data_IF_780617380613
#
_entry.id   IF_780617380613
#
_cell.length_a   1.000
_cell.length_b   1.000
_cell.length_c   1.000
_cell.angle_alpha   90.00
_cell.angle_beta   90.00
_cell.angle_gamma   90.00
#
_symmetry.space_group_name_H-M   'P 1'
#
loop_
_entity.id
_entity.type
_entity.pdbx_description
1 polymer ?
#
# COMPACT_ATOMS: atom_id res chain seq x y z
N UNK A 1 -18.25 16.13 -5.55
CA UNK A 1 -18.39 14.98 -4.12
C UNK A 1 -17.00 14.64 -3.58
N UNK A 2 -16.77 15.31 -1.98
CA UNK A 2 -15.75 14.67 -1.31
C UNK A 2 -16.09 13.16 -1.09
N UNK A 3 -15.06 12.09 -1.55
CA UNK A 3 -14.34 11.47 -1.54
C UNK A 3 -13.21 11.13 -0.85
N UNK A 4 -12.96 9.54 -0.32
CA UNK A 4 -11.54 9.98 0.41
C UNK A 4 -9.99 9.74 -0.50
N UNK A 5 -9.14 10.45 0.10
CA UNK A 5 -7.91 10.38 -0.43
C UNK A 5 -7.24 8.62 -0.40
N UNK A 6 -7.52 8.30 0.27
CA UNK A 6 -6.80 7.32 1.04
C UNK A 6 -8.14 5.82 1.01
N UNK A 7 -7.73 4.32 0.99
CA UNK A 7 -8.47 3.01 0.90
C UNK A 7 -7.44 2.33 2.08
N UNK A 8 -7.78 1.99 2.95
CA UNK A 8 -6.69 0.58 4.11
C UNK A 8 -7.73 -0.44 4.27
N UNK A 9 -7.19 -1.11 3.92
CA UNK A 9 -7.04 -2.63 4.06
C UNK A 9 -6.80 -3.35 5.15
N UNK A 10 -7.44 -3.61 6.16
CA UNK A 10 -6.82 -4.22 7.52
C UNK A 10 -6.87 -5.66 7.77
N UNK A 11 -5.62 -6.25 8.25
CA UNK A 11 -6.03 -7.49 7.79
C UNK A 11 -5.18 -8.60 9.54
N UNK A 12 -6.15 -9.19 10.31
CA UNK A 12 -5.30 -9.58 11.35
C UNK A 12 -4.59 -10.77 11.39
N UNK A 13 -3.09 -10.13 10.97
CA UNK A 13 -2.53 -11.33 10.44
C UNK A 13 -1.51 -10.56 9.53
N UNK A 14 0.08 -10.98 9.63
CA UNK A 14 0.44 -11.22 8.31
C UNK A 14 1.36 -12.05 7.77
N UNK A 15 0.46 -12.08 6.62
CA UNK A 15 0.35 -13.08 5.74
C UNK A 15 1.49 -12.85 4.26
N UNK A 16 1.96 -13.69 3.94
CA UNK A 16 2.51 -13.49 2.56
C UNK A 16 2.10 -13.44 1.55
N UNK A 17 2.70 -13.23 0.25
CA UNK A 17 1.62 -12.96 -0.89
C UNK A 17 1.75 -14.80 -1.45
N UNK A 18 2.07 -15.26 -0.84
CA UNK A 18 1.56 -17.06 -1.48
C UNK A 18 1.20 -17.75 0.03
N UNK A 19 0.20 -17.19 0.77
CA UNK A 19 -0.57 -17.62 2.14
C UNK A 19 0.22 -17.61 3.09
N UNK A 20 1.48 -18.02 3.07
CA UNK A 20 1.96 -18.43 4.13
C UNK A 20 2.38 -17.20 5.48
N UNK A 21 2.52 -17.77 6.73
CA UNK A 21 2.29 -16.69 7.87
C UNK A 21 3.74 -15.96 8.14
N UNK A 22 4.14 -14.86 7.71
CA UNK A 22 4.82 -14.09 7.47
C UNK A 22 5.91 -14.03 8.67
N UNK A 23 5.59 -14.51 9.82
CA UNK A 23 6.18 -14.47 11.13
C UNK A 23 5.19 -14.96 12.17
N UNK A 24 5.94 -15.47 13.18
CA UNK A 24 5.34 -16.59 14.57
C UNK A 24 5.64 -14.93 15.66
N UNK A 25 4.16 -14.82 15.85
CA UNK A 25 3.54 -13.62 16.72
C UNK A 25 2.27 -13.05 16.74
N UNK A 26 1.98 -12.36 17.16
CA UNK A 26 1.06 -11.30 16.94
C UNK A 26 1.24 -10.04 16.21
N UNK A 27 0.19 -10.01 14.93
CA UNK A 27 0.50 -8.77 14.07
C UNK A 27 -0.37 -8.79 13.43
N UNK A 28 -0.95 -7.55 12.79
CA UNK A 28 -1.57 -7.40 11.50
C UNK A 28 -0.90 -6.46 10.45
N UNK A 29 -1.31 -6.26 9.06
CA UNK A 29 -0.95 -5.93 8.16
C UNK A 29 -1.71 -5.41 7.40
N UNK A 30 -1.76 -3.78 7.13
CA UNK A 30 -2.32 -2.96 6.36
C UNK A 30 -1.92 -2.87 5.10
N UNK A 31 -2.86 -2.81 4.48
CA UNK A 31 -2.60 -2.57 2.20
C UNK A 31 -3.52 -0.87 2.46
N UNK A 32 -2.43 -0.01 1.89
CA UNK A 32 -2.94 1.03 1.69
C UNK A 32 -2.73 1.63 0.58
N UNK A 33 -4.08 1.90 0.00
CA UNK A 33 -3.81 2.87 -1.54
C UNK A 33 -4.68 4.25 -1.54
N UNK A 34 -3.72 5.04 -2.65
CA UNK A 34 -3.86 6.16 -3.15
C UNK A 34 -5.12 6.23 -4.25
N UNK A 35 -6.31 6.63 -3.58
CA UNK A 35 -7.61 6.59 -4.38
C UNK A 35 -7.67 7.47 -5.48
N UNK A 36 -7.17 8.39 -5.86
CA UNK A 36 -7.20 9.59 -6.73
C UNK A 36 -5.53 9.96 -7.57
N UNK A 37 -5.57 8.94 -8.36
CA UNK A 37 -3.85 8.55 -8.97
C UNK A 37 -4.27 9.07 -10.50
N UNK A 38 -3.62 9.97 -10.53
CA UNK A 38 -3.60 10.89 -12.02
C UNK A 38 -2.77 10.37 -12.94
N UNK A 39 -1.89 9.20 -12.43
CA UNK A 39 -1.19 8.88 -13.49
C UNK A 39 -2.43 7.79 -14.54
N UNK A 40 -1.28 8.01 -16.21
CA UNK A 40 -2.11 7.29 -16.83
C UNK A 40 -1.57 6.27 -17.62
N UNK A 41 -1.67 4.50 -17.70
CA UNK A 41 -0.79 4.01 -18.62
C UNK A 41 -1.39 3.93 -19.84
N UNK A 42 -1.00 2.98 -20.61
CA UNK A 42 -1.46 2.61 -21.98
C UNK A 42 -1.47 0.86 -21.70
N UNK A 43 -2.40 0.45 -22.74
CA UNK A 43 -2.52 -1.29 -23.20
C UNK A 43 -2.55 -1.02 -24.79
N UNK A 44 -1.55 -1.37 -25.18
CA UNK A 44 -1.67 -1.44 -27.10
C UNK A 44 -1.75 -2.93 -27.70
N UNK A 45 -2.60 -2.92 -28.52
CA UNK A 45 -2.43 -4.46 -28.97
C UNK A 45 -1.28 -4.18 -30.21
N UNK A 46 -0.65 -5.53 -29.52
CA UNK A 46 0.86 -5.68 -30.87
C UNK A 46 0.64 -6.76 -31.69
N UNK A 47 -0.13 -6.94 -32.03
CA UNK A 47 -0.47 -8.20 -33.05
C UNK A 47 -1.91 -8.23 -33.37
N UNK A 48 -2.74 -8.95 -34.70
CA UNK A 48 -3.68 -9.37 -34.71
C UNK A 48 -4.67 -10.69 -34.38
N UNK A 49 -3.51 -11.51 -33.93
CA UNK A 49 -3.16 -12.99 -33.14
C UNK A 49 -3.83 -12.49 -31.52
N UNK A 50 -5.03 -13.53 -31.43
CA UNK A 50 -5.76 -12.51 -29.98
C UNK A 50 -4.59 -13.72 -29.14
N UNK A 51 -4.05 -14.64 -29.24
CA UNK A 51 -3.27 -15.44 -28.09
C UNK A 51 -2.38 -14.43 -28.00
N UNK A 52 -1.55 -13.62 -28.92
CA UNK A 52 -0.44 -12.86 -28.26
C UNK A 52 -0.74 -12.04 -27.32
N UNK A 53 -0.05 -11.44 -26.41
CA UNK A 53 -0.57 -10.21 -25.36
C UNK A 53 0.11 -9.30 -25.56
N UNK A 54 -1.06 -8.20 -25.18
CA UNK A 54 -0.88 -6.67 -25.22
C UNK A 54 0.20 -6.50 -24.76
N UNK A 55 0.74 -5.05 -24.75
CA UNK A 55 1.98 -4.06 -24.42
C UNK A 55 1.03 -3.93 -23.35
N UNK A 56 1.46 -4.11 -21.88
CA UNK A 56 0.62 -2.94 -21.07
C UNK A 56 2.06 -2.41 -20.07
N UNK A 57 1.90 -1.23 -20.00
CA UNK A 57 2.22 0.06 -19.26
C UNK A 57 1.60 0.96 -18.49
N UNK A 58 1.69 0.52 -17.11
CA UNK A 58 0.89 0.95 -15.94
C UNK A 58 1.23 2.13 -15.48
N UNK A 59 1.90 2.86 -15.87
CA UNK A 59 3.22 4.04 -15.81
C UNK A 59 2.18 4.92 -14.53
N UNK A 60 2.74 4.16 -13.19
CA UNK A 60 2.67 3.91 -11.69
C UNK A 60 2.78 5.32 -11.23
N UNK A 61 3.00 5.71 -10.56
CA UNK A 61 3.88 7.07 -9.82
C UNK A 61 4.35 8.21 -10.44
N UNK A 62 4.25 8.47 -12.18
CA UNK A 62 4.45 9.02 -12.75
C UNK A 62 4.64 10.50 -12.94
N UNK A 63 3.37 10.85 -12.04
CA UNK A 63 2.98 12.19 -11.05
C UNK A 63 3.62 12.95 -10.30
N UNK A 64 4.27 13.92 -9.87
CA UNK A 64 4.23 14.03 -8.39
C UNK A 64 3.10 14.21 -7.45
N UNK A 65 1.63 14.76 -8.54
CA UNK A 65 0.43 14.63 -7.24
C UNK A 65 0.38 13.29 -7.25
N UNK A 66 0.83 12.03 -7.72
CA UNK A 66 0.36 10.52 -7.31
C UNK A 66 1.33 10.22 -6.21
N UNK A 67 3.02 10.53 -6.61
CA UNK A 67 4.13 10.31 -5.41
C UNK A 67 3.98 11.14 -4.48
N UNK A 68 2.87 11.99 -4.04
CA UNK A 68 2.67 13.14 -3.10
C UNK A 68 1.38 12.29 -2.14
N UNK A 69 0.28 11.81 -2.77
CA UNK A 69 -0.32 11.17 -1.94
C UNK A 69 -0.21 10.18 -1.68
N UNK A 70 0.91 9.23 -2.21
CA UNK A 70 1.13 7.86 -1.69
C UNK A 70 2.52 8.17 -0.58
N UNK A 71 3.04 8.86 -0.60
CA UNK A 71 3.94 9.30 0.36
C UNK A 71 2.98 9.61 1.42
N UNK A 72 1.79 10.46 1.33
CA UNK A 72 0.92 11.17 2.49
C UNK A 72 0.23 9.68 2.93
N UNK A 73 0.23 8.47 2.43
CA UNK A 73 -0.72 7.88 2.63
C UNK A 73 -0.11 7.03 4.02
N UNK A 74 1.45 6.77 3.48
CA UNK A 74 2.39 5.85 4.70
C UNK A 74 2.75 6.38 5.53
N UNK A 75 3.05 7.92 5.47
CA UNK A 75 3.02 8.74 6.51
C UNK A 75 1.29 8.73 7.72
N UNK A 76 0.46 8.70 6.95
CA UNK A 76 -0.66 8.81 7.99
C UNK A 76 -0.92 7.27 8.19
N UNK A 77 -0.64 6.35 8.16
CA UNK A 77 -0.64 4.66 8.53
C UNK A 77 0.71 4.65 9.48
N UNK A 78 1.88 5.10 9.31
CA UNK A 78 2.47 4.97 10.32
C UNK A 78 2.33 6.23 11.70
N UNK A 79 1.60 7.40 12.04
CA UNK A 79 0.95 8.20 12.70
C UNK A 79 -0.14 7.00 13.39
N UNK A 80 -1.29 6.31 12.73
CA UNK A 80 -1.99 5.40 12.80
C UNK A 80 -1.29 4.49 14.16
N UNK A 81 -0.13 3.82 13.34
CA UNK A 81 0.08 2.61 13.91
C UNK A 81 0.98 3.24 15.36
N UNK A 82 1.24 4.25 15.41
CA UNK A 82 2.10 4.89 16.62
C UNK A 82 0.70 5.22 17.38
N UNK A 83 -0.30 5.77 17.11
CA UNK A 83 -1.22 5.81 18.31
C UNK A 83 -2.14 4.74 19.06
N UNK A 84 -1.85 3.37 17.73
CA UNK A 84 -2.11 2.37 18.07
C UNK A 84 -1.59 1.29 19.68
N UNK A 85 -0.31 1.41 19.49
CA UNK A 85 0.96 1.54 19.91
C UNK A 85 0.76 1.93 21.17
N UNK A 86 0.87 3.16 21.27
CA UNK A 86 0.62 4.12 22.53
C UNK A 86 -0.32 3.73 23.41
N UNK A 87 -1.25 3.55 22.60
CA UNK A 87 -2.71 3.08 23.72
C UNK A 87 -2.84 1.57 24.02
N UNK A 88 -1.90 0.49 23.15
CA UNK A 88 -1.73 -1.10 23.88
C UNK A 88 -0.61 -1.29 25.18
N UNK A 89 0.64 -0.63 24.74
CA UNK A 89 1.94 -1.10 25.41
C UNK A 89 1.88 0.24 26.11
N UNK A 90 1.35 1.29 26.19
CA UNK A 90 2.00 2.76 27.10
C UNK A 90 2.99 2.96 26.65
N UNK A 91 3.06 4.96 27.05
CA UNK A 91 4.04 5.97 26.35
C UNK A 91 5.74 5.40 26.14
N UNK A 92 5.64 4.40 27.13
CA UNK A 92 7.20 4.16 27.11
C UNK A 92 8.22 2.98 26.22
N UNK A 93 7.37 2.53 25.11
CA UNK A 93 7.99 1.11 24.68
C UNK A 93 8.42 1.73 23.07
N UNK A 94 9.79 1.06 22.62
CA UNK A 94 10.07 1.70 20.86
C UNK A 94 9.96 0.71 20.28
N UNK A 95 9.52 1.43 19.40
CA UNK A 95 9.45 0.73 17.89
C UNK A 95 10.77 -0.05 17.66
N UNK A 96 10.97 -1.14 17.15
CA UNK A 96 11.70 -1.79 16.81
C UNK A 96 11.88 -1.39 14.81
N UNK A 97 12.54 -0.33 14.77
CA UNK A 97 12.70 -0.45 12.98
C UNK A 97 13.15 -1.82 13.09
N UNK A 98 13.16 -2.46 11.94
CA UNK A 98 13.88 -3.58 11.20
C UNK A 98 14.82 -2.70 10.46
N UNK A 99 16.12 -3.55 10.84
CA UNK A 99 17.31 -2.84 9.91
C UNK A 99 17.11 -3.18 8.49
N UNK A 100 17.35 -2.48 7.50
CA UNK A 100 17.23 -2.41 5.97
C UNK A 100 18.34 -4.19 5.71
#
# INVERSE_FOLDING_TARGET
>A
MKWPDIQYHFLPGAITYDGTVAFSGHGFQVHVGHNKPTSRGSITAISSDIKVHPKIHFNYLSTESDRAGFRASVRLTREICNKIYETLLGSNSTIRKYPN
#
